data_IF_824772781478
#
_entry.id   IF_824772781478
#
_cell.length_a   1.000
_cell.length_b   1.000
_cell.length_c   1.000
_cell.angle_alpha   90.00
_cell.angle_beta   90.00
_cell.angle_gamma   90.00
#
_symmetry.space_group_name_H-M   'P 1'
#
loop_
_entity.id
_entity.type
_entity.pdbx_description
1 polymer ?
#
# COMPACT_ATOMS: atom_id res chain seq x y z
N UNK A 1 -25.90 61.09 5.00
CA UNK A 1 -25.93 59.90 4.11
C UNK A 1 -24.09 58.95 4.21
N UNK A 2 -23.48 57.91 4.57
CA UNK A 2 -22.37 57.44 4.34
C UNK A 2 -23.03 56.27 3.39
N UNK A 3 -22.33 56.37 2.15
CA UNK A 3 -22.58 55.14 1.70
C UNK A 3 -21.52 54.63 1.98
N UNK A 4 -21.43 53.20 2.32
CA UNK A 4 -19.95 52.71 2.22
C UNK A 4 -20.06 51.14 0.52
N UNK A 5 -19.43 52.40 -0.17
CA UNK A 5 -19.26 51.34 -1.22
C UNK A 5 -18.34 50.42 -1.11
N UNK A 6 -18.33 49.20 -0.37
CA UNK A 6 -17.50 48.25 -0.84
C UNK A 6 -17.15 47.73 -2.11
N UNK A 7 -15.98 47.67 -2.49
CA UNK A 7 -15.25 47.67 -3.81
C UNK A 7 -15.23 45.80 -3.77
N UNK A 8 -16.03 44.94 -4.30
CA UNK A 8 -16.04 43.71 -4.94
C UNK A 8 -14.71 44.17 -5.67
N UNK A 9 -13.27 43.78 -5.51
CA UNK A 9 -12.01 43.65 -6.49
C UNK A 9 -12.44 42.38 -6.49
N UNK A 10 -12.67 42.09 -7.70
CA UNK A 10 -12.56 40.82 -8.49
C UNK A 10 -10.94 40.39 -8.64
N UNK A 11 -11.02 39.20 -7.83
CA UNK A 11 -9.47 38.79 -8.22
C UNK A 11 -9.20 38.41 -9.71
N UNK A 12 -7.96 39.04 -10.24
CA UNK A 12 -8.12 39.42 -11.11
C UNK A 12 -6.27 39.11 -11.40
N UNK A 13 -6.09 37.71 -12.31
CA UNK A 13 -4.80 36.94 -12.66
C UNK A 13 -4.70 37.19 -13.92
N UNK A 14 -3.37 37.96 -14.02
CA UNK A 14 -2.89 37.78 -15.47
C UNK A 14 -1.81 37.48 -15.92
N UNK A 15 -1.44 37.25 -17.16
CA UNK A 15 -2.23 37.39 -18.54
C UNK A 15 -3.47 36.25 -18.61
N UNK A 16 -4.63 36.04 -18.62
CA UNK A 16 -5.86 35.54 -18.49
C UNK A 16 -5.60 34.10 -19.22
N UNK A 17 -5.87 32.50 -18.85
CA UNK A 17 -6.38 32.64 -17.61
C UNK A 17 -6.41 32.69 -16.42
N UNK A 18 -5.09 33.66 -16.31
CA UNK A 18 -4.19 33.85 -15.13
C UNK A 18 -3.39 32.77 -13.85
N UNK A 19 -4.70 31.97 -14.01
CA UNK A 19 -4.24 30.82 -13.06
C UNK A 19 -4.29 29.42 -14.08
N UNK A 20 -2.89 28.62 -13.76
CA UNK A 20 -2.78 27.40 -14.98
C UNK A 20 -3.23 26.60 -14.32
N UNK A 21 -3.26 25.23 -14.77
CA UNK A 21 -3.77 24.07 -14.14
C UNK A 21 -4.99 23.46 -13.23
N UNK A 22 -5.88 24.41 -13.54
CA UNK A 22 -6.89 24.35 -12.85
C UNK A 22 -7.09 25.20 -11.18
N UNK A 23 -6.13 26.06 -10.97
CA UNK A 23 -6.04 26.91 -9.78
C UNK A 23 -6.96 28.53 -9.44
N UNK A 24 -7.41 28.83 -8.54
CA UNK A 24 -8.64 29.17 -8.15
C UNK A 24 -7.75 30.83 -7.85
N UNK A 25 -8.05 32.14 -8.68
CA UNK A 25 -7.64 33.35 -7.90
C UNK A 25 -8.31 33.54 -7.00
N UNK A 26 -7.55 34.31 -6.47
CA UNK A 26 -8.26 35.08 -4.90
C UNK A 26 -7.99 35.95 -4.17
N UNK A 27 -6.58 36.52 -5.15
CA UNK A 27 -6.32 37.77 -5.18
C UNK A 27 -5.39 38.51 -6.30
N UNK A 28 -5.44 39.32 -6.65
CA UNK A 28 -4.66 39.97 -7.64
C UNK A 28 -3.41 39.01 -7.96
N UNK A 29 -2.94 38.44 -8.99
CA UNK A 29 -1.71 37.41 -8.96
C UNK A 29 -1.42 36.89 -7.83
N UNK A 30 -2.57 35.91 -7.35
CA UNK A 30 -2.44 35.00 -6.47
C UNK A 30 -3.35 33.88 -6.71
N UNK A 31 -3.01 32.74 -6.32
CA UNK A 31 -3.42 31.45 -7.14
C UNK A 31 -3.64 30.64 -6.17
N UNK A 32 -4.69 30.48 -5.45
CA UNK A 32 -4.80 29.45 -4.52
C UNK A 32 -5.34 27.38 -5.49
N UNK A 33 -4.90 26.46 -4.63
CA UNK A 33 -5.22 25.09 -5.69
C UNK A 33 -6.07 24.89 -3.83
N UNK A 34 -7.09 23.23 -5.03
CA UNK A 34 -7.99 23.19 -3.46
C UNK A 34 -6.92 22.57 -2.41
N UNK A 35 -5.70 22.35 -2.37
CA UNK A 35 -5.45 21.88 -1.05
C UNK A 35 -4.18 22.86 -0.77
N UNK A 36 -4.40 23.70 -0.22
CA UNK A 36 -3.39 24.62 0.62
C UNK A 36 -2.12 25.25 0.16
N UNK A 37 -1.45 25.06 -0.94
CA UNK A 37 -0.70 25.94 -1.75
C UNK A 37 -1.19 27.73 -1.80
N UNK A 38 -0.01 27.93 -2.32
CA UNK A 38 -0.35 29.73 -2.40
C UNK A 38 0.86 30.11 -3.77
N UNK A 39 0.77 31.15 -4.85
CA UNK A 39 1.95 31.29 -5.47
C UNK A 39 1.28 32.45 -6.49
N UNK A 40 2.44 32.82 -7.41
CA UNK A 40 2.84 34.10 -8.15
C UNK A 40 2.38 34.27 -9.74
N UNK A 41 2.69 33.31 -10.25
CA UNK A 41 2.71 32.71 -11.39
C UNK A 41 3.79 31.23 -12.26
N UNK A 42 2.83 30.34 -12.52
CA UNK A 42 3.70 29.32 -12.86
C UNK A 42 3.94 28.97 -14.06
N UNK A 43 5.39 28.69 -14.14
CA UNK A 43 6.12 28.61 -15.80
C UNK A 43 7.00 27.16 -15.11
N UNK A 44 6.60 25.76 -15.55
CA UNK A 44 7.39 24.85 -15.28
C UNK A 44 6.58 24.02 -13.94
N UNK A 45 6.57 22.81 -13.76
CA UNK A 45 5.87 21.84 -12.72
C UNK A 45 4.31 22.18 -12.56
N UNK A 46 3.30 21.39 -12.61
CA UNK A 46 2.46 20.95 -12.31
C UNK A 46 2.63 20.49 -10.89
N UNK A 47 1.37 21.24 -10.15
CA UNK A 47 1.34 21.19 -8.54
C UNK A 47 1.17 19.21 -8.29
N UNK A 48 2.83 19.60 -7.81
CA UNK A 48 3.11 18.20 -7.37
C UNK A 48 2.34 18.21 -6.26
N UNK A 49 0.97 18.08 -6.18
CA UNK A 49 0.79 17.12 -4.67
C UNK A 49 1.60 15.91 -4.65
N UNK A 50 2.49 16.03 -3.54
CA UNK A 50 2.93 15.01 -3.06
C UNK A 50 2.51 13.68 -3.63
N UNK A 51 2.90 12.81 -4.76
CA UNK A 51 2.38 11.94 -4.74
C UNK A 51 2.88 10.66 -3.84
N UNK A 52 1.56 9.84 -3.05
CA UNK A 52 2.24 8.45 -2.01
C UNK A 52 3.56 7.99 -2.83
N UNK A 53 4.57 7.99 -2.46
CA UNK A 53 5.23 6.98 -2.56
C UNK A 53 5.89 5.95 -1.68
N UNK A 54 6.75 5.03 -2.42
CA UNK A 54 6.82 3.79 -1.25
C UNK A 54 7.69 4.48 0.01
N UNK A 55 7.19 4.10 1.00
CA UNK A 55 7.54 3.98 2.31
C UNK A 55 8.17 3.05 3.05
N UNK A 56 8.30 1.53 2.08
CA UNK A 56 8.94 1.11 2.58
C UNK A 56 10.64 1.27 1.55
N UNK A 57 11.43 -0.13 2.10
CA UNK A 57 13.09 -0.24 1.39
C UNK A 57 13.30 -1.71 1.25
N UNK A 58 14.55 -2.20 0.66
CA UNK A 58 14.53 -3.21 0.67
C UNK A 58 15.71 -3.37 2.07
N UNK A 59 16.32 -2.68 2.40
CA UNK A 59 17.01 -2.83 3.52
C UNK A 59 16.21 -2.53 5.08
N UNK A 60 14.96 -2.64 4.88
CA UNK A 60 13.89 -3.03 6.09
C UNK A 60 14.00 -4.46 6.20
N UNK A 61 13.75 -4.72 7.36
CA UNK A 61 13.65 -6.36 8.10
C UNK A 61 12.01 -6.57 7.93
N UNK A 62 11.71 -7.42 7.00
CA UNK A 62 10.69 -8.01 6.54
C UNK A 62 10.27 -9.53 7.01
N UNK A 63 8.80 -9.12 8.24
CA UNK A 63 8.85 -10.30 9.35
C UNK A 63 7.74 -11.04 8.59
N UNK A 64 8.00 -12.51 7.92
CA UNK A 64 6.92 -13.51 7.74
C UNK A 64 5.37 -13.35 8.57
N UNK A 65 4.69 -13.75 8.60
CA UNK A 65 3.98 -14.18 9.20
C UNK A 65 2.49 -15.07 8.50
N UNK A 66 2.11 -15.43 9.66
CA UNK A 66 0.80 -16.48 9.42
C UNK A 66 -0.21 -16.58 10.54
N UNK A 67 -1.16 -17.63 10.57
CA UNK A 67 -2.21 -17.73 11.61
C UNK A 67 -3.07 -16.05 12.13
N UNK A 68 -2.70 -15.20 11.82
CA UNK A 68 -3.43 -13.75 11.80
C UNK A 68 -4.47 -13.23 11.05
N UNK A 69 -5.09 -12.19 11.96
CA UNK A 69 -6.35 -11.75 11.12
C UNK A 69 -5.96 -10.61 11.72
N UNK A 70 -6.98 -9.34 11.08
CA UNK A 70 -7.06 -7.63 11.80
C UNK A 70 -6.98 -7.83 13.18
N UNK A 71 -6.54 -7.04 13.53
CA UNK A 71 -6.68 -7.23 15.48
C UNK A 71 -5.56 -8.48 16.34
N UNK A 72 -5.71 -9.11 15.58
CA UNK A 72 -5.37 -10.66 15.72
C UNK A 72 -3.32 -11.18 16.00
N UNK A 73 -3.15 -11.58 17.13
CA UNK A 73 -2.28 -12.04 17.00
C UNK A 73 -1.09 -12.88 15.67
N UNK A 74 -0.31 -12.69 15.66
CA UNK A 74 0.72 -12.79 14.49
C UNK A 74 1.50 -14.45 15.07
N UNK A 75 1.90 -15.55 14.14
CA UNK A 75 2.87 -16.57 14.47
C UNK A 75 3.70 -16.17 13.61
N UNK A 76 4.82 -16.25 13.50
CA UNK A 76 6.29 -15.97 12.96
C UNK A 76 6.07 -17.13 11.65
N UNK A 77 6.27 -16.55 10.47
CA UNK A 77 6.32 -17.92 9.36
C UNK A 77 7.91 -18.15 9.08
N UNK A 78 8.10 -19.84 8.96
CA UNK A 78 9.79 -19.64 8.68
C UNK A 78 9.85 -20.43 7.48
N UNK A 79 11.47 -20.27 6.62
CA UNK A 79 11.38 -20.98 5.86
C UNK A 79 10.99 -22.60 5.59
N UNK A 80 10.59 -22.85 4.62
CA UNK A 80 9.93 -24.73 4.33
C UNK A 80 8.50 -24.55 2.80
N UNK A 81 8.00 -25.59 3.05
CA UNK A 81 6.99 -26.02 2.29
C UNK A 81 5.90 -26.86 3.29
N UNK A 82 6.00 -26.32 4.57
CA UNK A 82 4.66 -26.98 5.49
C UNK A 82 3.41 -25.22 5.87
N UNK A 83 2.71 -25.98 6.80
CA UNK A 83 2.21 -24.86 7.64
C UNK A 83 3.02 -23.73 8.18
N UNK A 84 2.21 -22.86 8.14
CA UNK A 84 3.16 -21.37 8.33
C UNK A 84 4.45 -21.30 7.95
N UNK A 85 4.85 -21.67 6.33
CA UNK A 85 5.77 -21.17 6.06
C UNK A 85 6.25 -20.63 4.65
N UNK A 86 7.19 -20.09 4.40
CA UNK A 86 7.38 -19.58 2.71
C UNK A 86 8.61 -20.08 2.04
N UNK A 87 8.39 -20.38 0.67
CA UNK A 87 9.28 -21.11 0.00
C UNK A 87 10.45 -20.72 0.25
N UNK A 88 11.58 -21.45 -0.05
CA UNK A 88 13.10 -21.12 0.27
C UNK A 88 14.18 -21.62 -0.08
N UNK A 89 15.55 -21.22 -0.72
CA UNK A 89 16.11 -22.37 -1.45
C UNK A 89 17.12 -21.40 -2.78
N UNK A 90 16.58 -22.51 -3.83
CA UNK A 90 17.19 -22.30 -5.18
C UNK A 90 15.92 -20.89 -5.77
N UNK A 91 14.48 -21.29 -4.97
CA UNK A 91 13.42 -20.54 -5.74
C UNK A 91 13.61 -19.17 -4.50
N UNK A 92 14.36 -19.20 -3.87
CA UNK A 92 14.08 -17.74 -2.18
C UNK A 92 12.53 -16.99 -2.65
N UNK A 93 11.75 -17.75 -1.41
CA UNK A 93 10.36 -16.78 -2.11
C UNK A 93 9.81 -16.11 -0.79
N UNK A 94 10.54 -15.55 -0.26
CA UNK A 94 11.10 -14.92 1.05
C UNK A 94 10.09 -13.40 0.88
N UNK A 95 9.82 -12.57 1.78
CA UNK A 95 8.97 -11.58 1.97
C UNK A 95 9.33 -10.77 1.03
N UNK A 96 10.91 -10.41 1.28
CA UNK A 96 11.63 -9.09 0.57
C UNK A 96 11.23 -9.02 -1.29
N UNK A 97 11.16 -10.21 -1.22
CA UNK A 97 10.62 -10.49 -3.28
C UNK A 97 9.47 -9.79 -3.48
N UNK A 98 8.44 -9.41 -2.11
CA UNK A 98 7.29 -8.53 -2.14
C UNK A 98 7.26 -6.94 -2.43
N UNK A 99 8.69 -6.81 -2.24
CA UNK A 99 9.01 -5.19 -1.90
C UNK A 99 9.86 -4.41 -2.96
N UNK A 100 10.56 -5.80 -3.64
CA UNK A 100 12.13 -5.13 -4.18
C UNK A 100 12.08 -4.68 -5.15
N UNK A 101 10.98 -4.48 -5.99
CA UNK A 101 10.76 -3.63 -6.73
C UNK A 101 11.11 -4.04 -8.47
N UNK A 102 11.27 -5.73 -8.44
CA UNK A 102 11.30 -7.09 -9.46
C UNK A 102 10.21 -7.84 -9.20
N UNK A 103 9.10 -7.52 -10.40
CA UNK A 103 8.05 -8.58 -10.74
C UNK A 103 8.78 -9.71 -10.73
N UNK A 104 9.73 -10.13 -11.37
CA UNK A 104 10.43 -11.25 -11.34
C UNK A 104 10.88 -12.33 -10.82
N UNK A 105 10.81 -11.48 -9.04
CA UNK A 105 10.58 -12.76 -7.75
C UNK A 105 9.16 -12.41 -7.53
N UNK A 106 8.92 -13.62 -6.29
CA UNK A 106 7.63 -13.11 -5.88
C UNK A 106 8.28 -13.27 -4.16
N UNK A 107 7.26 -13.38 -3.31
CA UNK A 107 6.80 -13.89 -2.36
C UNK A 107 5.42 -14.71 -2.28
N UNK A 108 6.01 -16.31 -1.46
CA UNK A 108 4.69 -17.24 -1.62
C UNK A 108 4.92 -17.65 -0.24
N UNK A 109 3.47 -17.74 0.26
CA UNK A 109 3.23 -18.55 1.39
C UNK A 109 2.00 -19.76 1.63
N UNK A 110 2.41 -20.72 2.21
CA UNK A 110 1.42 -21.98 2.17
C UNK A 110 0.34 -21.61 3.70
N UNK A 111 0.43 -20.61 4.01
CA UNK A 111 -0.55 -20.54 4.85
C UNK A 111 -0.94 -21.51 6.11
N UNK A 112 -2.26 -21.77 6.26
CA UNK A 112 -2.54 -23.24 7.02
C UNK A 112 -2.23 -24.45 6.62
N UNK A 113 -1.90 -24.78 4.90
CA UNK A 113 -1.33 -25.70 4.49
C UNK A 113 0.32 -25.65 3.98
N UNK A 114 0.14 -27.01 2.66
CA UNK A 114 1.22 -27.05 2.57
C UNK A 114 2.00 -27.29 1.20
N UNK A 115 2.82 -27.26 0.41
CA UNK A 115 2.84 -27.45 -0.29
C UNK A 115 2.29 -28.58 -1.54
N UNK A 116 2.06 -29.74 -0.53
CA UNK A 116 0.69 -30.73 -1.08
C UNK A 116 -0.81 -30.31 -0.95
N UNK A 117 -1.11 -29.43 -0.74
CA UNK A 117 -2.32 -29.29 -0.11
C UNK A 117 -3.11 -27.98 -0.57
N UNK A 118 -4.34 -28.40 -1.41
CA UNK A 118 -4.57 -26.96 -2.12
C UNK A 118 -6.10 -26.87 -1.59
N UNK A 119 -6.83 -25.59 -1.42
CA UNK A 119 -7.80 -24.86 -0.41
C UNK A 119 -8.14 -24.02 -0.89
N UNK A 120 -9.55 -23.11 -1.73
CA UNK A 120 -9.44 -21.64 -1.66
C UNK A 120 -8.92 -21.03 -0.63
N UNK A 121 -8.45 -20.94 0.84
CA UNK A 121 -7.96 -20.29 1.98
C UNK A 121 -6.28 -20.87 2.24
N UNK A 122 -6.09 -21.58 1.13
CA UNK A 122 -4.48 -21.76 1.64
C UNK A 122 -4.03 -20.24 1.47
N UNK A 123 -2.27 -20.18 2.06
CA UNK A 123 -1.63 -19.10 1.97
C UNK A 123 -2.80 -17.51 2.50
N UNK A 124 -4.05 -18.04 2.63
CA UNK A 124 -4.83 -16.88 3.38
C UNK A 124 -4.50 -16.92 4.99
N UNK A 125 -4.43 -15.22 5.72
CA UNK A 125 -4.33 -15.02 6.83
C UNK A 125 -2.60 -15.37 7.00
N UNK A 126 -1.78 -14.49 5.80
CA UNK A 126 -0.35 -14.34 5.87
C UNK A 126 0.11 -13.13 4.87
N UNK A 127 1.37 -12.93 5.27
CA UNK A 127 1.87 -11.93 4.81
C UNK A 127 3.01 -11.66 5.59
N UNK A 128 3.26 -9.76 5.87
CA UNK A 128 4.49 -9.41 6.93
C UNK A 128 4.23 -8.33 7.40
N UNK A 129 4.86 -8.00 8.40
CA UNK A 129 5.42 -6.58 8.99
C UNK A 129 6.71 -6.03 8.65
N UNK A 130 6.63 -4.91 9.10
CA UNK A 130 7.85 -3.99 8.60
C UNK A 130 7.69 -2.80 9.96
N UNK A 131 8.88 -2.37 9.89
CA UNK A 131 8.89 -1.17 10.71
C UNK A 131 9.80 -0.26 9.89
N UNK A 132 9.51 0.94 8.93
CA UNK A 132 10.61 1.30 7.99
C UNK A 132 11.23 2.07 8.57
N UNK A 133 12.85 1.94 7.73
CA UNK A 133 13.76 2.49 8.37
C UNK A 133 13.86 4.46 8.12
N UNK A 134 12.95 4.89 6.95
CA UNK A 134 12.55 5.66 6.78
C UNK A 134 11.89 6.67 7.57
N UNK A 135 11.14 5.99 8.84
CA UNK A 135 10.53 6.74 9.89
C UNK A 135 9.01 6.88 9.99
N UNK A 136 8.27 7.87 10.47
CA UNK A 136 7.04 7.45 10.71
C UNK A 136 6.17 8.11 9.65
N UNK A 137 5.27 7.54 9.28
CA UNK A 137 4.66 7.77 7.72
C UNK A 137 3.49 7.84 8.08
N UNK A 138 2.55 8.47 6.72
CA UNK A 138 0.79 7.88 6.77
C UNK A 138 0.77 7.14 5.53
N UNK A 139 0.44 5.43 5.92
CA UNK A 139 -0.01 5.20 4.67
C UNK A 139 -1.18 6.09 3.75
N UNK A 140 -1.16 5.69 2.07
CA UNK A 140 -2.49 6.41 1.46
C UNK A 140 -2.58 5.53 0.62
N UNK A 141 -2.28 4.44 0.15
CA UNK A 141 -2.56 3.26 -0.84
C UNK A 141 -1.33 2.03 -0.71
N UNK A 142 -1.70 0.83 -1.49
CA UNK A 142 -0.95 -0.16 -1.70
C UNK A 142 -0.94 -0.20 -3.41
N UNK A 143 0.09 -1.06 -3.61
CA UNK A 143 0.34 -1.16 -5.12
C UNK A 143 1.19 -2.30 -5.41
N UNK A 144 0.21 -4.08 -5.79
CA UNK A 144 0.42 -4.79 -6.35
C UNK A 144 0.93 -5.36 -7.43
N UNK A 145 2.01 -6.55 -7.37
CA UNK A 145 1.76 -7.04 -8.91
C UNK A 145 1.70 -8.75 -8.53
N UNK A 146 1.40 -9.34 -9.82
CA UNK A 146 1.08 -11.01 -10.03
C UNK A 146 2.06 -11.44 -10.07
N UNK A 147 2.24 -12.57 -9.65
CA UNK A 147 3.50 -13.40 -9.53
C UNK A 147 4.25 -13.77 -11.14
N UNK A 148 4.65 -14.81 -11.13
CA UNK A 148 4.73 -15.86 -12.44
C UNK A 148 4.23 -17.08 -12.64
N UNK A 149 3.67 -17.84 -11.16
CA UNK A 149 3.20 -19.24 -11.57
C UNK A 149 2.17 -19.73 -12.01
N UNK A 150 0.83 -19.43 -10.67
CA UNK A 150 -0.40 -19.86 -11.42
C UNK A 150 -1.20 -18.82 -10.78
N UNK A 151 -2.26 -18.10 -11.48
CA UNK A 151 -3.30 -16.64 -11.27
C UNK A 151 -4.31 -17.46 -10.30
N UNK A 152 -4.76 -18.72 -10.02
CA UNK A 152 -5.29 -19.32 -8.59
C UNK A 152 -4.33 -18.65 -7.40
N UNK A 153 -3.40 -18.58 -7.53
CA UNK A 153 -2.54 -18.18 -6.14
C UNK A 153 -2.96 -16.45 -6.32
N UNK A 154 -3.45 -15.74 -6.68
CA UNK A 154 -3.20 -14.27 -6.67
C UNK A 154 -4.41 -13.43 -5.54
N UNK A 155 -3.35 -12.97 -4.95
CA UNK A 155 -4.17 -12.12 -3.41
C UNK A 155 -4.92 -10.92 -3.86
N UNK A 156 -6.36 -11.46 -3.82
CA UNK A 156 -7.51 -10.39 -4.38
C UNK A 156 -7.97 -10.08 -3.11
N UNK A 157 -7.78 -9.55 -2.30
CA UNK A 157 -8.07 -8.82 -1.11
C UNK A 157 -7.02 -9.22 0.22
N UNK A 158 -6.65 -7.89 0.74
CA UNK A 158 -5.83 -7.78 1.96
C UNK A 158 -6.51 -6.74 2.82
N UNK A 159 -6.12 -6.94 4.18
CA UNK A 159 -5.73 -5.78 5.51
C UNK A 159 -4.61 -5.36 5.20
N UNK A 160 -4.42 -4.10 5.63
CA UNK A 160 -3.13 -3.27 6.06
C UNK A 160 -3.90 -2.52 7.62
N UNK A 161 -2.63 -2.70 8.66
CA UNK A 161 -2.56 -2.29 9.56
C UNK A 161 -1.38 -1.30 10.44
N UNK A 162 -1.91 -0.67 11.09
CA UNK A 162 -0.50 0.27 11.63
C UNK A 162 -0.55 0.27 12.91
N UNK A 163 0.62 0.37 13.43
CA UNK A 163 1.47 -0.12 14.69
C UNK A 163 2.68 1.26 14.85
N UNK A 164 2.18 2.05 16.68
CA UNK A 164 3.23 3.02 17.37
C UNK A 164 4.07 2.20 18.39
N UNK A 165 4.14 0.85 18.38
CA UNK A 165 4.72 0.49 19.37
C UNK A 165 5.46 -0.61 18.86
N UNK A 166 6.46 -0.50 20.38
CA UNK A 166 8.35 -1.05 20.19
C UNK A 166 8.24 -3.01 19.22
N UNK A 167 8.99 -3.40 18.55
CA UNK A 167 9.36 -4.26 18.28
C UNK A 167 8.85 -5.70 19.14
N UNK A 168 8.84 -5.73 19.87
CA UNK A 168 8.83 -6.87 21.00
C UNK A 168 7.00 -6.75 21.36
N UNK A 169 6.28 -5.76 20.48
CA UNK A 169 4.92 -6.07 21.06
C UNK A 169 4.28 -6.44 19.50
N UNK A 170 4.57 -6.09 18.00
CA UNK A 170 4.53 -6.37 17.18
C UNK A 170 4.00 -8.06 17.02
N UNK A 171 4.33 -8.73 17.41
CA UNK A 171 3.20 -10.11 17.29
C UNK A 171 2.09 -10.49 17.55
N UNK A 172 1.74 -8.94 18.87
CA UNK A 172 0.28 -9.41 19.38
C UNK A 172 -0.80 -8.65 18.89
N UNK A 173 -2.04 -8.84 18.99
CA UNK A 173 -3.07 -8.47 17.66
C UNK A 173 -3.29 -6.72 18.49
N UNK A 174 -3.30 -6.57 19.73
CA UNK A 174 -3.80 -5.79 20.31
C UNK A 174 -2.64 -4.24 19.54
N UNK A 175 -1.37 -4.62 19.38
CA UNK A 175 -0.60 -3.69 18.95
C UNK A 175 -0.65 -2.78 17.83
N UNK A 176 -2.11 -3.44 17.00
CA UNK A 176 -2.05 -3.25 15.71
C UNK A 176 -3.86 -2.32 15.48
N UNK A 177 -3.49 -1.41 14.44
CA UNK A 177 -4.61 -0.75 14.49
C UNK A 177 -5.36 -0.86 13.03
N UNK A 178 -6.57 -1.07 12.64
CA UNK A 178 -6.52 -1.71 11.11
C UNK A 178 -7.01 -0.30 10.46
N UNK A 179 -6.31 -0.04 9.47
CA UNK A 179 -6.41 0.78 8.43
C UNK A 179 -7.08 0.75 7.06
N UNK A 180 -7.09 -0.37 6.66
CA UNK A 180 -7.40 -0.39 5.27
C UNK A 180 -8.25 -2.17 5.32
N UNK A 181 -9.25 -2.43 4.74
CA UNK A 181 -10.14 -3.96 4.17
C UNK A 181 -10.12 -3.91 2.99
N UNK A 182 -9.82 -4.63 1.94
CA UNK A 182 -10.47 -4.16 0.97
C UNK A 182 -9.70 -4.99 -0.36
N UNK A 183 -9.97 -5.12 -2.06
CA UNK A 183 -9.05 -5.52 -2.91
C UNK A 183 -7.71 -5.23 -2.98
N UNK A 184 -6.56 -5.83 -3.18
CA UNK A 184 -5.04 -5.54 -3.56
C UNK A 184 -4.86 -4.91 -5.08
N UNK A 185 -6.10 -4.43 -5.35
CA UNK A 185 -5.69 -4.30 -7.15
C UNK A 185 -6.16 -4.84 -8.48
N UNK A 186 -5.84 -6.51 -7.51
CA UNK A 186 -6.00 -7.34 -8.62
C UNK A 186 -7.43 -7.83 -8.90
N UNK A 187 -8.18 -7.82 -10.16
CA UNK A 187 -9.41 -8.19 -9.92
C UNK A 187 -9.45 -9.75 -9.53
N UNK A 188 -10.72 -10.61 -9.06
CA UNK A 188 -11.15 -11.37 -8.73
C UNK A 188 -11.33 -12.41 -9.87
N UNK A 189 -12.10 -11.20 -10.84
CA UNK A 189 -13.09 -12.32 -11.72
C UNK A 189 -12.29 -13.32 -12.90
N UNK A 190 -11.31 -12.36 -13.04
CA UNK A 190 -10.52 -12.95 -14.10
C UNK A 190 -9.00 -12.63 -14.33
N UNK A 191 -8.12 -13.50 -14.34
CA UNK A 191 -6.68 -13.26 -14.67
C UNK A 191 -6.36 -11.88 -15.27
N UNK A 192 -5.53 -10.88 -14.65
CA UNK A 192 -5.33 -9.75 -15.34
C UNK A 192 -3.83 -9.74 -16.31
N UNK A 193 -3.37 -10.82 -15.73
CA UNK A 193 -1.40 -11.21 -16.64
C UNK A 193 -0.65 -11.27 -15.59
N UNK A 194 0.74 -11.63 -15.88
CA UNK A 194 1.31 -11.91 -14.79
C UNK A 194 2.73 -11.51 -15.04
N UNK A 195 3.50 -11.21 -14.02
CA UNK A 195 4.43 -10.39 -14.00
C UNK A 195 4.21 -8.94 -13.68
N UNK A 196 2.78 -8.18 -14.01
CA UNK A 196 2.74 -7.09 -14.12
C UNK A 196 2.16 -6.44 -13.07
N UNK A 197 2.41 -5.30 -12.71
CA UNK A 197 1.96 -4.20 -11.61
C UNK A 197 0.39 -4.19 -11.94
N UNK A 198 -0.59 -3.62 -11.15
CA UNK A 198 -1.80 -3.09 -10.97
C UNK A 198 -1.84 -1.78 -10.59
N UNK A 199 -2.85 -1.47 -10.73
CA UNK A 199 -3.20 -0.29 -10.53
C UNK A 199 -3.31 -0.07 -8.98
N UNK A 200 -2.37 1.73 -8.49
CA UNK A 200 -2.81 1.54 -6.97
C UNK A 200 -3.96 1.38 -6.25
N UNK A 201 -4.14 0.80 -5.30
CA UNK A 201 -5.62 1.19 -4.18
C UNK A 201 -5.67 2.30 -3.47
N UNK A 202 -6.31 3.35 -3.68
CA UNK A 202 -6.08 4.49 -2.95
C UNK A 202 -6.43 4.30 -1.15
N UNK A 203 -5.72 4.43 -0.48
CA UNK A 203 -6.25 4.51 0.97
C UNK A 203 -6.26 5.61 2.14
N UNK A 204 -7.82 5.71 2.24
CA UNK A 204 -8.02 7.39 3.64
C UNK A 204 -7.52 7.02 4.89
N UNK A 205 -6.86 6.77 5.03
CA UNK A 205 -6.01 7.08 6.68
C UNK A 205 -5.32 8.09 6.58
N UNK A 206 -4.97 9.05 7.85
CA UNK A 206 -4.72 10.07 8.04
C UNK A 206 -3.56 10.52 9.68
N UNK A 207 -3.43 8.60 10.41
CA UNK A 207 -2.91 8.61 11.20
C UNK A 207 -1.84 8.20 10.82
N UNK A 208 -0.70 8.78 11.82
CA UNK A 208 0.94 8.30 11.25
C UNK A 208 1.32 7.46 12.22
N UNK A 209 1.79 6.26 11.41
CA UNK A 209 2.44 5.25 11.82
C UNK A 209 3.89 4.70 11.77
N UNK A 210 4.49 3.67 12.55
CA UNK A 210 6.07 3.41 12.71
C UNK A 210 6.52 2.52 11.85
N UNK A 211 5.00 1.47 11.61
CA UNK A 211 5.13 0.06 11.63
C UNK A 211 3.77 -0.35 10.91
N UNK A 212 3.79 -1.24 10.04
CA UNK A 212 2.79 -1.64 9.44
C UNK A 212 2.68 -3.12 8.98
N UNK A 213 1.51 -3.45 8.68
CA UNK A 213 1.37 -5.02 8.57
C UNK A 213 0.00 -5.38 7.92
N UNK A 214 0.57 -6.35 6.43
CA UNK A 214 -0.12 -6.62 5.79
C UNK A 214 -0.61 -8.04 5.72
N UNK A 215 -1.87 -8.11 5.17
CA UNK A 215 -2.05 -9.84 5.29
C UNK A 215 -3.37 -9.80 4.32
N UNK A 216 -3.00 -11.02 3.36
CA UNK A 216 -3.50 -11.28 2.80
C UNK A 216 -5.10 -12.47 2.84
N UNK A 217 -6.41 -11.60 2.92
CA UNK A 217 -7.18 -12.46 3.22
C UNK A 217 -8.37 -13.19 2.28
N UNK A 218 -8.04 -13.22 0.93
CA UNK A 218 -8.43 -13.94 0.14
C UNK A 218 -7.51 -14.38 -1.35
N UNK A 219 -7.68 -15.24 -1.80
CA UNK A 219 -7.26 -16.16 -2.95
C UNK A 219 -7.72 -15.92 -4.45
N UNK A 220 -7.64 -15.94 -5.20
CA UNK A 220 -8.61 -16.06 -6.38
C UNK A 220 -9.18 -17.16 -6.77
N UNK A 221 -8.08 -18.35 -6.61
CA UNK A 221 -8.80 -19.62 -6.99
C UNK A 221 -8.88 -20.80 -5.56
N UNK A 222 -8.57 -21.73 -6.04
CA UNK A 222 -8.00 -23.04 -5.24
C UNK A 222 -6.68 -23.37 -5.26
N UNK A 223 -5.90 -23.78 -4.52
CA UNK A 223 -4.31 -22.92 -4.51
C UNK A 223 -3.63 -23.91 -3.61
N UNK A 224 -2.58 -24.41 -3.35
CA UNK A 224 -1.67 -24.41 -2.05
C UNK A 224 -1.26 -23.34 -1.89
N UNK A 225 -1.41 -22.17 -2.09
CA UNK A 225 -0.74 -20.92 -1.32
C UNK A 225 -1.39 -19.63 -1.91
N UNK A 226 -0.58 -18.62 -1.43
CA UNK A 226 -0.98 -17.07 -1.66
C UNK A 226 0.92 -17.07 -2.76
N UNK A 227 0.56 -15.86 -3.79
CA UNK A 227 1.35 -15.43 -4.06
C UNK A 227 1.85 -14.33 -4.76
N UNK A 228 2.80 -13.39 -4.65
CA UNK A 228 2.87 -12.05 -5.46
C UNK A 228 4.20 -11.32 -5.41
N UNK A 229 4.47 -10.45 -6.78
CA UNK A 229 5.69 -9.70 -6.67
C UNK A 229 6.10 -9.02 -6.13
N UNK A 230 5.10 -8.01 -6.44
CA UNK A 230 4.80 -7.05 -5.34
C UNK A 230 3.81 -6.41 -4.19
N UNK A 231 3.91 -5.72 -3.23
CA UNK A 231 3.31 -5.48 -2.27
C UNK A 231 3.26 -4.18 -1.57
N UNK A 232 3.91 -2.99 -2.31
CA UNK A 232 4.35 -1.86 -2.30
C UNK A 232 3.42 -1.11 -0.92
N UNK A 233 3.49 -0.65 -0.43
CA UNK A 233 2.90 0.12 0.31
C UNK A 233 3.61 2.02 0.45
N UNK A 234 2.28 2.98 -0.27
CA UNK A 234 2.48 4.01 -0.62
C UNK A 234 2.05 5.07 0.55
N UNK A 235 2.73 6.42 0.46
CA UNK A 235 2.57 7.34 1.81
C UNK A 235 3.27 8.40 1.51
N UNK A 236 3.78 9.18 2.64
CA UNK A 236 4.02 10.00 2.74
C UNK A 236 4.79 10.08 4.18
#
# INVERSE_FOLDING_TARGET
LKVYFQSLLTAICSPSPGCLNGGTCTSPNVCQCYIGGFGNQWQGSVCQDHLPSIITQTSDTYYAICYTVAGGDSTASTPGSGACQYTHGALDENPLQAVDGNVNTKYLNYGYGSSSQSSSTQGTNTGFYVTPLNGISVLKGILFATANDSPERDPITCTVEGSNYGSSSLSYGWAWTLIYSGTTGIPGGYDPGRLIYMSSVAISNNVYYTSYRILITSQRGVANSVQYSEAHLLGY
#
